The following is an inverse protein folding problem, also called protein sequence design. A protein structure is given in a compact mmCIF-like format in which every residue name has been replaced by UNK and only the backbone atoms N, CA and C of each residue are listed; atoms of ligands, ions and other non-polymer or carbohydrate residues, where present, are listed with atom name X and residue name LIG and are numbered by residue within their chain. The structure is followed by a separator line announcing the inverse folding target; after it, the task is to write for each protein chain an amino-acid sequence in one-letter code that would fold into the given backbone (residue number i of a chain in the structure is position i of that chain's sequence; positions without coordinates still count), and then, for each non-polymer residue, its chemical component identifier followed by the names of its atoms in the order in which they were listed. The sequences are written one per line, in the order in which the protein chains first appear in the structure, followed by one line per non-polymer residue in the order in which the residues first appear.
data_IF_598327424378
#
_entry.id   IF_598327424378
#
_cell.length_a   1.000
_cell.length_b   1.000
_cell.length_c   1.000
_cell.angle_alpha   90.00
_cell.angle_beta   90.00
_cell.angle_gamma   90.00
#
_symmetry.space_group_name_H-M   'P 1'
#
loop_
_entity.id
_entity.type
_entity.pdbx_description
1 polymer ?
#
# COMPACT_ATOMS: atom_id res chain seq x y z
N UNK A 1 -22.47 -24.95 -23.19
CA UNK A 1 -23.84 -24.71 -23.01
C UNK A 1 -24.23 -23.59 -21.73
N UNK A 2 -25.30 -22.51 -22.32
CA UNK A 2 -25.47 -21.72 -22.45
C UNK A 2 -26.30 -21.17 -21.44
N UNK A 3 -25.64 -19.88 -20.30
CA UNK A 3 -26.17 -19.63 -19.82
C UNK A 3 -27.76 -18.61 -20.20
N UNK A 4 -28.71 -19.07 -19.36
CA UNK A 4 -29.71 -18.12 -19.16
C UNK A 4 -30.06 -17.78 -17.96
N UNK A 5 -30.47 -16.10 -18.22
CA UNK A 5 -30.48 -14.86 -18.02
C UNK A 5 -32.32 -14.89 -17.53
N UNK A 6 -32.68 -14.75 -16.77
CA UNK A 6 -34.27 -14.52 -16.42
C UNK A 6 -34.36 -13.04 -16.33
N UNK A 7 -34.77 -11.95 -16.82
CA UNK A 7 -34.94 -10.44 -16.56
C UNK A 7 -36.62 -10.74 -16.66
N UNK A 8 -37.08 -10.27 -15.38
CA UNK A 8 -38.42 -10.16 -14.91
C UNK A 8 -38.62 -8.34 -14.89
N UNK A 9 -39.25 -7.49 -15.74
CA UNK A 9 -39.16 -6.46 -16.00
C UNK A 9 -40.97 -6.13 -15.77
N UNK A 10 -41.56 -5.40 -14.46
CA UNK A 10 -42.99 -4.92 -14.67
C UNK A 10 -42.88 -3.44 -14.65
N UNK A 11 -43.28 -3.09 -15.77
CA UNK A 11 -43.68 -1.53 -16.09
C UNK A 11 -45.26 -1.74 -15.47
N UNK A 12 -45.77 -0.61 -15.03
CA UNK A 12 -46.26 0.50 -15.79
C UNK A 12 -46.87 1.50 -14.82
N UNK A 13 -46.22 3.36 -15.12
CA UNK A 13 -47.62 3.88 -14.33
C UNK A 13 -47.10 5.81 -14.41
N UNK A 14 -47.64 5.93 -15.75
CA UNK A 14 -47.61 6.91 -16.67
C UNK A 14 -48.87 8.22 -15.93
N UNK A 15 -48.29 9.06 -15.25
CA UNK A 15 -48.89 10.57 -15.59
C UNK A 15 -47.96 11.30 -15.46
N UNK A 16 -47.86 12.72 -16.12
CA UNK A 16 -48.80 13.27 -17.04
C UNK A 16 -47.73 14.88 -17.88
N UNK A 17 -47.79 14.32 -19.27
CA UNK A 17 -47.55 16.13 -19.63
C UNK A 17 -48.40 17.04 -19.35
N UNK A 18 -47.40 18.64 -18.97
CA UNK A 18 -48.09 19.69 -19.56
C UNK A 18 -46.77 20.42 -19.85
N UNK A 19 -46.99 21.49 -20.65
CA UNK A 19 -45.99 22.17 -21.67
C UNK A 19 -45.02 23.86 -20.90
N UNK A 20 -44.30 23.79 -20.93
CA UNK A 20 -43.65 25.22 -21.32
C UNK A 20 -42.10 25.55 -21.60
N UNK A 21 -42.09 26.21 -22.63
CA UNK A 21 -41.05 26.96 -23.15
C UNK A 21 -39.23 26.61 -22.63
N UNK A 22 -38.28 26.72 -23.38
CA UNK A 22 -37.31 27.18 -23.86
C UNK A 22 -35.90 27.47 -23.37
N UNK A 23 -34.75 27.30 -23.45
CA UNK A 23 -33.61 28.16 -23.61
C UNK A 23 -32.63 27.98 -22.33
N UNK A 24 -31.60 27.01 -22.13
CA UNK A 24 -30.22 27.24 -22.17
C UNK A 24 -29.47 26.11 -21.97
N UNK A 25 -28.71 26.16 -23.31
CA UNK A 25 -27.52 24.83 -23.57
C UNK A 25 -26.28 24.79 -22.55
N UNK A 26 -25.61 23.81 -22.12
CA UNK A 26 -24.81 23.14 -22.19
C UNK A 26 -24.36 22.04 -21.88
N UNK A 27 -24.35 21.32 -23.27
CA UNK A 27 -23.39 19.70 -23.05
C UNK A 27 -21.36 20.31 -23.09
N UNK A 28 -21.13 19.48 -22.25
CA UNK A 28 -19.65 19.28 -22.56
C UNK A 28 -19.46 18.30 -21.89
N UNK A 29 -19.14 17.28 -22.16
CA UNK A 29 -18.45 15.81 -21.71
C UNK A 29 -16.99 15.95 -21.04
N UNK A 30 -16.57 15.96 -19.75
CA UNK A 30 -15.57 15.84 -19.90
C UNK A 30 -15.22 14.30 -19.08
N UNK A 31 -13.70 13.95 -19.25
CA UNK A 31 -13.32 12.70 -19.37
C UNK A 31 -11.87 12.72 -18.34
N UNK A 32 -12.15 12.45 -16.88
CA UNK A 32 -11.29 13.00 -15.62
C UNK A 32 -10.66 11.86 -15.15
N UNK A 33 -9.38 11.77 -15.99
CA UNK A 33 -7.80 11.20 -15.88
C UNK A 33 -7.05 12.03 -15.34
N UNK A 34 -7.68 12.51 -13.77
CA UNK A 34 -7.37 13.76 -12.70
C UNK A 34 -7.50 13.56 -11.35
N UNK A 35 -7.50 12.64 -11.23
CA UNK A 35 -7.53 12.72 -9.40
C UNK A 35 -6.73 12.11 -8.05
N UNK A 36 -6.27 12.69 -7.33
CA UNK A 36 -5.10 12.21 -6.90
C UNK A 36 -3.78 12.91 -6.60
N UNK A 37 -3.49 14.32 -7.87
CA UNK A 37 -2.59 14.94 -6.77
C UNK A 37 -2.80 16.29 -6.28
N UNK A 38 -3.34 16.18 -5.11
CA UNK A 38 -3.00 17.44 -4.29
C UNK A 38 -4.19 16.98 -2.79
N UNK A 39 -3.25 16.26 -2.45
CA UNK A 39 -2.97 16.33 -0.66
C UNK A 39 -1.76 17.21 -0.31
N UNK A 40 -1.43 18.15 -0.24
CA UNK A 40 -0.87 19.00 0.57
C UNK A 40 0.01 18.78 0.93
N UNK A 41 0.85 19.63 0.62
CA UNK A 41 2.38 19.97 1.28
C UNK A 41 2.45 20.47 2.44
N UNK A 42 1.54 20.51 3.44
CA UNK A 42 0.91 21.38 4.79
C UNK A 42 1.47 20.15 5.96
N UNK A 43 2.21 19.09 5.89
CA UNK A 43 2.53 18.57 6.90
C UNK A 43 4.25 18.82 7.09
N UNK A 44 4.59 19.44 6.19
CA UNK A 44 6.07 19.54 6.46
C UNK A 44 6.40 20.96 7.72
N UNK A 45 5.85 20.75 8.93
CA UNK A 45 6.45 21.51 9.98
C UNK A 45 5.91 20.71 11.27
N UNK A 46 7.06 19.57 11.13
CA UNK A 46 7.20 19.49 12.91
C UNK A 46 8.45 18.58 12.88
N UNK A 47 9.41 19.05 13.65
CA UNK A 47 10.75 18.52 14.38
C UNK A 47 12.04 19.39 13.22
N UNK A 48 12.13 20.39 13.90
CA UNK A 48 14.10 20.54 13.49
C UNK A 48 14.25 19.36 14.46
N UNK A 49 14.46 18.15 13.89
CA UNK A 49 16.07 17.74 14.58
C UNK A 49 16.85 17.10 13.03
N UNK A 50 18.04 17.53 13.87
CA UNK A 50 18.91 17.32 12.31
C UNK A 50 19.55 15.39 12.25
N UNK A 51 17.75 15.01 12.04
CA UNK A 51 18.07 13.39 11.63
C UNK A 51 17.61 12.79 10.32
N UNK A 52 18.34 12.40 9.68
CA UNK A 52 18.15 11.68 8.79
C UNK A 52 16.61 11.18 8.47
N UNK A 53 15.99 10.34 7.55
CA UNK A 53 14.63 9.94 7.01
C UNK A 53 14.49 8.71 7.49
N UNK A 54 16.30 7.93 7.65
CA UNK A 54 16.23 6.34 7.82
C UNK A 54 16.54 6.66 9.34
N UNK A 55 16.61 7.31 10.33
CA UNK A 55 16.56 7.85 11.88
C UNK A 55 14.97 7.34 12.13
N UNK A 56 14.30 8.25 11.39
CA UNK A 56 13.30 8.51 11.81
C UNK A 56 12.32 7.37 11.12
N UNK A 57 12.54 7.01 10.49
CA UNK A 57 12.11 5.65 9.95
C UNK A 57 12.29 4.41 10.82
N UNK A 58 13.38 4.56 11.12
CA UNK A 58 13.68 3.15 11.74
C UNK A 58 13.11 3.37 13.27
N UNK A 59 13.02 4.02 13.92
CA UNK A 59 12.22 4.91 15.00
C UNK A 59 10.43 4.32 14.95
N UNK A 60 10.01 4.55 13.99
CA UNK A 60 8.69 4.13 13.78
C UNK A 60 8.68 2.56 13.44
N UNK A 61 9.33 2.12 13.18
CA UNK A 61 9.46 0.36 12.61
C UNK A 61 9.52 -0.19 13.94
N UNK A 62 10.59 0.69 14.98
CA UNK A 62 10.69 -0.25 16.54
C UNK A 62 9.42 -0.16 17.14
N UNK A 63 8.70 1.44 16.79
CA UNK A 63 6.91 1.37 17.44
C UNK A 63 6.27 0.28 16.95
N UNK A 64 6.24 -0.09 15.80
CA UNK A 64 5.50 -0.75 15.02
C UNK A 64 5.65 -2.36 15.59
N UNK A 65 6.91 -2.76 15.75
CA UNK A 65 7.56 -3.99 16.48
C UNK A 65 6.69 -3.94 17.35
N UNK A 66 6.95 -3.13 18.85
CA UNK A 66 6.30 -2.78 19.88
C UNK A 66 4.61 -3.45 20.12
N UNK A 67 4.30 -2.49 19.04
CA UNK A 67 2.47 -2.29 18.71
C UNK A 67 2.35 -4.11 18.38
N UNK A 68 2.85 -5.33 17.91
CA UNK A 68 2.07 -5.87 17.46
C UNK A 68 2.98 -7.00 18.33
N UNK A 69 4.20 -6.85 18.78
CA UNK A 69 4.34 -7.89 19.86
C UNK A 69 3.16 -8.85 20.94
N UNK A 70 2.79 -8.27 21.38
CA UNK A 70 1.80 -8.50 22.31
C UNK A 70 0.92 -10.18 21.44
N UNK A 71 0.28 -9.80 20.75
CA UNK A 71 0.38 -10.56 19.44
C UNK A 71 1.10 -12.00 19.22
N UNK A 72 2.22 -11.35 18.78
CA UNK A 72 3.18 -12.39 18.30
C UNK A 72 4.01 -13.51 19.58
N UNK A 73 3.58 -13.01 21.11
CA UNK A 73 3.54 -13.86 22.07
C UNK A 73 2.75 -14.27 22.69
N UNK A 74 1.54 -14.19 22.28
CA UNK A 74 0.11 -14.67 22.43
C UNK A 74 0.60 -16.49 22.64
N UNK A 75 1.15 -16.91 21.82
CA UNK A 75 0.87 -18.95 21.82
C UNK A 75 0.16 -19.03 21.00
N UNK A 76 -0.97 -17.83 20.26
CA UNK A 76 -2.00 -18.49 19.82
C UNK A 76 -2.04 -18.50 18.35
N UNK A 77 -2.18 -19.08 17.01
CA UNK A 77 -1.55 -18.80 16.09
C UNK A 77 -2.25 -18.05 15.47
N UNK A 78 -3.63 -18.00 15.43
CA UNK A 78 -4.28 -16.92 14.86
C UNK A 78 -4.20 -15.68 15.43
N UNK A 79 -3.91 -15.58 16.68
CA UNK A 79 -3.42 -14.03 17.20
C UNK A 79 -1.98 -13.50 16.66
N UNK A 80 -0.84 -14.64 16.24
CA UNK A 80 0.51 -14.26 15.90
C UNK A 80 0.31 -14.01 14.30
N UNK A 81 -0.67 -14.62 13.19
CA UNK A 81 -1.28 -14.49 12.50
C UNK A 81 -1.73 -13.37 12.07
N UNK A 82 -2.34 -12.23 12.71
CA UNK A 82 -3.28 -11.11 12.91
C UNK A 82 -2.55 -10.03 13.18
N UNK A 83 -1.08 -10.44 13.93
CA UNK A 83 -0.25 -9.49 14.65
C UNK A 83 0.88 -9.04 13.15
N UNK A 84 1.60 -10.60 12.82
CA UNK A 84 2.03 -10.18 11.47
C UNK A 84 1.10 -9.35 10.52
N UNK A 85 -0.05 -10.25 10.10
CA UNK A 85 -0.47 -8.91 8.92
C UNK A 85 -0.94 -7.62 9.55
N UNK A 86 -1.06 -7.26 10.92
CA UNK A 86 -1.07 -5.89 11.14
C UNK A 86 0.62 -4.78 11.17
N UNK A 87 1.64 -5.68 11.20
CA UNK A 87 2.67 -5.46 10.69
C UNK A 87 2.95 -4.91 9.22
N UNK A 88 2.47 -6.06 8.69
CA UNK A 88 2.70 -6.11 7.17
C UNK A 88 1.72 -4.41 6.51
N UNK A 89 1.11 -4.34 7.21
CA UNK A 89 -0.03 -3.34 6.82
C UNK A 89 0.68 -1.93 7.44
N UNK A 90 0.99 -2.04 8.19
CA UNK A 90 1.91 -0.92 8.94
C UNK A 90 3.03 -0.54 7.86
N UNK A 91 4.08 -1.75 8.00
CA UNK A 91 5.44 -1.04 6.95
C UNK A 91 4.99 -1.24 6.08
N UNK A 92 4.13 -1.69 5.13
CA UNK A 92 3.90 -1.44 3.63
C UNK A 92 3.53 0.04 3.51
N UNK A 93 2.69 0.47 4.10
CA UNK A 93 2.35 2.11 4.49
C UNK A 93 3.67 2.53 4.65
N UNK A 94 4.68 2.73 5.20
CA UNK A 94 6.03 3.38 5.05
C UNK A 94 7.12 3.21 4.19
N UNK A 95 6.64 1.90 3.97
CA UNK A 95 7.31 1.37 2.50
C UNK A 95 7.17 2.45 1.22
N UNK A 96 5.55 2.70 1.00
CA UNK A 96 5.01 3.73 0.30
C UNK A 96 5.13 4.88 0.18
N UNK A 97 5.14 5.58 1.58
CA UNK A 97 5.86 6.76 2.45
C UNK A 97 7.16 7.24 1.36
N UNK A 98 8.09 6.27 1.58
CA UNK A 98 9.74 6.83 1.28
C UNK A 98 9.58 6.58 -0.15
N UNK A 99 8.86 5.61 -0.86
CA UNK A 99 9.14 5.17 -2.28
C UNK A 99 8.72 6.41 -2.69
N UNK A 100 7.61 6.94 -2.36
CA UNK A 100 6.89 8.03 -2.98
C UNK A 100 7.85 9.70 -2.90
N UNK A 101 8.31 9.56 -1.81
CA UNK A 101 9.47 10.72 -1.15
C UNK A 101 10.89 10.41 -2.48
N UNK A 102 11.33 9.40 -2.57
CA UNK A 102 12.30 9.41 -3.63
C UNK A 102 11.66 9.24 -4.80
N UNK A 103 10.71 8.75 -5.87
CA UNK A 103 9.91 8.90 -6.82
C UNK A 103 9.76 10.46 -7.76
N UNK A 104 9.65 11.35 -6.55
CA UNK A 104 9.57 13.08 -6.40
C UNK A 104 10.90 13.45 -6.88
N UNK A 105 12.32 13.03 -6.29
CA UNK A 105 13.55 13.09 -6.72
C UNK A 105 13.95 12.86 -7.98
N UNK A 106 13.62 11.55 -8.60
CA UNK A 106 14.07 10.89 -9.03
C UNK A 106 13.94 11.43 -10.43
N UNK A 107 14.72 11.53 -11.75
CA UNK A 107 14.47 11.59 -13.41
C UNK A 107 13.53 10.48 -13.70
N UNK A 108 12.43 9.96 -14.83
CA UNK A 108 11.56 9.35 -15.11
C UNK A 108 12.62 7.92 -15.69
N UNK A 109 13.53 8.15 -16.03
CA UNK A 109 14.45 6.89 -16.39
C UNK A 109 15.12 6.01 -14.57
N UNK A 110 15.13 6.89 -14.28
CA UNK A 110 15.54 6.32 -12.63
C UNK A 110 14.35 5.98 -12.03
N UNK A 111 13.30 6.32 -12.22
CA UNK A 111 11.91 6.22 -11.52
C UNK A 111 11.38 4.61 -12.24
N UNK A 112 11.75 4.33 -13.58
CA UNK A 112 11.40 3.21 -14.64
C UNK A 112 12.20 2.35 -13.31
N UNK A 113 13.73 2.60 -13.96
CA UNK A 113 14.58 1.43 -12.57
C UNK A 113 13.98 1.14 -10.90
N UNK A 114 13.54 2.18 -10.64
CA UNK A 114 13.23 1.69 -9.10
C UNK A 114 11.79 0.68 -9.20
N UNK A 115 11.01 1.73 -9.78
CA UNK A 115 9.65 0.09 -10.24
C UNK A 115 10.43 -1.13 -10.45
N UNK A 116 11.33 -1.36 -11.66
CA UNK A 116 11.52 -2.36 -11.97
C UNK A 116 12.61 -3.03 -10.55
N UNK A 117 13.29 -2.30 -9.76
CA UNK A 117 14.06 -3.29 -8.82
C UNK A 117 12.77 -3.57 -7.66
N UNK A 118 11.50 -2.50 -7.29
CA UNK A 118 10.91 -2.99 -6.88
C UNK A 118 9.53 -4.49 -7.04
N UNK A 119 9.74 -4.58 -8.17
CA UNK A 119 8.92 -5.89 -8.65
C UNK A 119 9.76 -6.97 -8.42
N UNK A 120 11.50 -7.28 -8.66
CA UNK A 120 12.48 -7.44 -9.17
C UNK A 120 12.26 -8.20 -6.86
N UNK A 121 11.99 -7.10 -6.17
CA UNK A 121 12.67 -7.40 -5.06
C UNK A 121 11.10 -8.00 -4.54
N UNK A 122 10.16 -7.77 -4.84
CA UNK A 122 8.62 -8.54 -4.49
C UNK A 122 8.81 -10.01 -4.70
N UNK A 123 9.48 -10.60 -6.11
CA UNK A 123 9.51 -11.72 -6.72
C UNK A 123 10.56 -12.48 -5.55
N UNK A 124 11.62 -11.94 -5.40
CA UNK A 124 12.56 -12.41 -4.63
C UNK A 124 12.13 -12.77 -2.98
N UNK A 125 11.19 -11.50 -2.14
CA UNK A 125 10.60 -12.00 -0.99
C UNK A 125 9.17 -12.99 -1.06
N UNK A 126 8.15 -12.76 -2.30
CA UNK A 126 7.27 -14.71 -2.49
C UNK A 126 8.29 -15.78 -2.14
N UNK A 127 9.17 -15.73 -2.91
CA UNK A 127 9.58 -16.84 -2.67
C UNK A 127 10.46 -17.57 -1.89
N UNK A 128 11.13 -16.24 -1.17
CA UNK A 128 11.67 -16.62 0.91
C UNK A 128 10.77 -16.66 1.51
N UNK A 129 9.55 -16.40 1.14
CA UNK A 129 8.29 -16.28 2.07
C UNK A 129 7.36 -18.31 2.14
N UNK A 130 7.55 -17.92 0.59
CA UNK A 130 6.70 -19.96 0.07
C UNK A 130 8.11 -20.66 0.94
N UNK A 131 9.44 -20.33 0.74
CA UNK A 131 10.54 -21.72 0.95
C UNK A 131 10.56 -21.62 2.31
N UNK A 132 9.96 -20.69 3.44
CA UNK A 132 10.06 -20.51 4.74
C UNK A 132 8.66 -21.11 5.58
N UNK A 133 7.60 -21.29 4.33
CA UNK A 133 6.51 -22.12 5.15
C UNK A 133 6.88 -23.81 4.76
N UNK A 134 7.67 -24.05 3.79
CA UNK A 134 7.79 -25.51 3.48
C UNK A 134 8.19 -26.53 4.87
N UNK A 135 9.02 -25.97 5.85
CA UNK A 135 9.23 -26.65 7.00
C UNK A 135 7.77 -26.67 8.05
N UNK A 136 7.14 -26.21 8.21
CA UNK A 136 5.87 -26.09 8.92
C UNK A 136 4.43 -26.36 7.75
N UNK A 137 4.88 -27.53 6.50
CA UNK A 137 3.21 -27.06 5.39
C UNK A 137 2.63 -28.31 5.77
N UNK A 138 1.22 -27.61 5.73
CA UNK A 138 -0.04 -28.09 6.41
C UNK A 138 -0.03 -27.92 8.05
N UNK A 139 0.62 -27.37 8.60
CA UNK A 139 0.43 -26.45 9.98
C UNK A 139 0.09 -25.72 10.02
N UNK A 140 -0.91 -25.18 10.68
CA UNK A 140 -1.36 -23.71 11.50
C UNK A 140 -0.22 -22.86 11.30
N UNK A 141 0.58 -22.97 11.80
CA UNK A 141 1.76 -21.92 11.94
C UNK A 141 2.72 -21.87 10.54
N UNK A 142 2.22 -22.08 9.88
CA UNK A 142 3.01 -22.03 8.49
C UNK A 142 2.76 -21.05 7.73
N UNK A 143 1.70 -19.84 8.06
CA UNK A 143 1.07 -18.68 7.64
C UNK A 143 1.97 -17.77 8.47
N UNK A 144 2.31 -17.85 10.03
CA UNK A 144 3.06 -17.26 10.18
C UNK A 144 4.47 -17.30 9.98
N UNK A 145 5.53 -18.07 9.59
CA UNK A 145 6.21 -18.24 9.22
C UNK A 145 6.34 -17.39 7.63
N UNK A 146 5.58 -17.68 6.78
CA UNK A 146 5.98 -16.85 5.79
C UNK A 146 5.77 -15.87 5.98
N UNK A 147 4.72 -15.10 6.52
CA UNK A 147 4.38 -13.81 6.98
C UNK A 147 5.30 -13.17 7.64
N UNK A 148 5.70 -13.43 8.67
CA UNK A 148 7.32 -12.90 9.16
C UNK A 148 8.43 -12.51 8.52
N UNK A 149 8.57 -13.89 7.02
CA UNK A 149 10.34 -13.56 6.66
C UNK A 149 9.34 -12.25 5.54
N UNK A 150 8.14 -12.30 5.03
CA UNK A 150 7.66 -11.18 4.45
C UNK A 150 8.25 -9.52 4.87
N UNK A 151 7.63 -9.67 6.27
CA UNK A 151 7.92 -8.38 7.27
C UNK A 151 9.12 -8.11 7.05
N UNK A 152 9.76 -8.92 7.40
CA UNK A 152 11.48 -9.12 7.95
C UNK A 152 12.23 -8.32 7.00
N UNK A 153 11.58 -8.62 5.19
CA UNK A 153 12.50 -8.34 3.91
C UNK A 153 11.64 -7.22 3.66
N UNK A 154 10.10 -7.06 3.85
CA UNK A 154 9.97 -4.80 3.89
C UNK A 154 10.47 -4.14 4.74
N UNK A 155 10.71 -4.38 6.18
CA UNK A 155 12.10 -3.46 7.15
C UNK A 155 13.01 -3.34 6.45
N UNK A 156 13.65 -3.90 5.84
CA UNK A 156 15.21 -3.81 5.26
C UNK A 156 14.55 -3.19 3.98
N UNK A 157 13.99 -3.03 3.39
CA UNK A 157 13.81 -2.90 1.80
C UNK A 157 13.14 -0.84 2.38
N UNK A 158 12.11 -0.83 3.23
CA UNK A 158 11.77 0.50 3.57
C UNK A 158 13.11 1.48 4.23
N UNK A 159 13.83 0.41 4.53
CA UNK A 159 15.29 1.54 5.55
C UNK A 159 16.43 1.72 4.05
N UNK A 160 16.47 0.60 3.40
CA UNK A 160 17.28 0.98 1.98
C UNK A 160 16.79 1.92 1.00
N UNK A 161 15.52 2.15 0.93
CA UNK A 161 14.80 3.36 0.31
C UNK A 161 14.67 4.72 0.95
N UNK A 162 15.05 4.41 2.69
CA UNK A 162 14.92 5.68 3.14
C UNK A 162 16.64 6.14 3.09
N UNK A 163 17.48 5.17 2.93
CA UNK A 163 18.88 5.68 3.34
C UNK A 163 19.22 6.16 1.79
N UNK A 164 18.61 5.56 0.78
CA UNK A 164 18.84 6.18 -0.97
C UNK A 164 18.16 7.60 -0.91
N UNK A 165 17.03 7.66 -0.39
CA UNK A 165 16.72 9.35 -0.07
C UNK A 165 17.08 10.30 0.56
N UNK A 166 17.89 9.77 2.17
CA UNK A 166 18.82 10.79 2.16
C UNK A 166 20.00 11.08 1.72
N UNK A 167 20.40 10.11 0.69
CA UNK A 167 21.44 10.06 -0.18
C UNK A 167 21.02 11.43 -1.26
N UNK A 168 20.09 11.27 -1.59
CA UNK A 168 19.57 12.67 -2.84
C UNK A 168 19.41 13.38 -2.10
N UNK A 169 19.18 14.00 -0.59
CA UNK A 169 18.69 15.02 0.17
C UNK A 169 20.00 15.46 0.14
N UNK A 170 21.42 14.85 1.19
CA UNK A 170 22.34 15.19 1.43
C UNK A 170 23.51 15.73 0.34
N UNK A 171 23.15 15.99 -0.85
CA UNK A 171 23.52 16.03 -2.34
C UNK A 171 23.42 17.61 -2.25
#
# INVERSE_FOLDING_TARGET
MKKLIIILTLLVGIIGCSKSSENKSFEKKIDDKQTVYNISENNVQNQNSNKNYETSLKKRIEDIQKEVQPGLDSGVTAEMNNAVSKQEELLEAEMKKVYGLLEAKLSDSEKARLKKEQEDWKKEVEKNAEEATKEAEGGTISGVMGGNTWVSKMEERALELAKRYDQLNNK
#
